data_IF_733179106582
#
_entry.id   IF_733179106582
#
_cell.length_a   1.000
_cell.length_b   1.000
_cell.length_c   1.000
_cell.angle_alpha   90.00
_cell.angle_beta   90.00
_cell.angle_gamma   90.00
#
_symmetry.space_group_name_H-M   'P 1'
#
loop_
_entity.id
_entity.type
_entity.pdbx_description
1 polymer ?
#
# COMPACT_ATOMS: atom_id res chain seq x y z
N UNK A 1 -10.38 -42.66 25.20
CA UNK A 1 -10.14 -42.14 24.18
C UNK A 1 -10.43 -42.73 22.98
N UNK A 2 -11.58 -41.10 22.89
CA UNK A 2 -11.85 -41.48 21.19
C UNK A 2 -11.07 -40.47 20.59
N UNK A 3 -10.64 -40.79 19.65
CA UNK A 3 -9.98 -39.94 18.18
C UNK A 3 -10.75 -39.62 17.87
N UNK A 4 -10.22 -38.35 17.31
CA UNK A 4 -11.06 -37.12 16.72
C UNK A 4 -11.42 -37.84 14.79
N UNK A 5 -12.50 -38.14 14.39
CA UNK A 5 -12.90 -38.41 13.36
C UNK A 5 -12.29 -37.26 11.97
N UNK A 6 -11.50 -37.54 11.59
CA UNK A 6 -10.66 -36.23 11.06
C UNK A 6 -11.40 -36.88 9.36
N UNK A 7 -12.22 -35.51 9.17
CA UNK A 7 -12.86 -35.33 8.14
C UNK A 7 -11.98 -35.76 6.78
N UNK A 8 -12.67 -35.65 5.31
CA UNK A 8 -11.46 -35.35 3.97
C UNK A 8 -11.54 -34.00 3.77
N UNK A 9 -11.96 -32.93 4.27
CA UNK A 9 -11.63 -31.73 4.68
C UNK A 9 -10.56 -31.45 5.20
N UNK A 10 -10.21 -31.91 6.10
CA UNK A 10 -9.29 -31.63 7.08
C UNK A 10 -7.71 -32.46 6.88
N UNK A 11 -8.23 -33.58 6.02
CA UNK A 11 -7.05 -34.34 4.73
C UNK A 11 -6.53 -33.19 3.40
N UNK A 12 -7.66 -32.73 2.87
CA UNK A 12 -7.27 -31.95 1.84
C UNK A 12 -6.84 -30.61 2.36
N UNK A 13 -6.79 -29.49 3.62
CA UNK A 13 -5.79 -29.07 3.95
C UNK A 13 -4.48 -29.11 4.19
N UNK A 14 -4.40 -30.57 4.29
CA UNK A 14 -2.99 -30.93 4.46
C UNK A 14 -2.30 -31.10 3.41
N UNK A 15 -2.71 -30.88 2.47
CA UNK A 15 -1.86 -31.33 0.74
C UNK A 15 -1.84 -29.75 0.47
N UNK A 16 -2.35 -28.55 0.47
CA UNK A 16 -1.96 -27.55 -0.04
C UNK A 16 -0.66 -26.84 0.47
N UNK A 17 0.12 -26.91 -0.74
CA UNK A 17 1.60 -26.37 -0.28
C UNK A 17 1.11 -24.90 0.31
N UNK A 18 0.29 -24.15 0.43
CA UNK A 18 0.23 -23.08 1.49
C UNK A 18 -1.32 -23.02 1.91
N UNK A 19 -1.23 -24.49 2.71
CA UNK A 19 -2.38 -24.59 3.72
C UNK A 19 -2.03 -23.55 5.22
N UNK A 20 -1.84 -22.43 5.27
CA UNK A 20 -2.08 -22.00 6.96
C UNK A 20 -3.87 -22.08 7.27
N UNK A 21 -3.87 -23.48 7.74
CA UNK A 21 -5.17 -23.45 8.89
C UNK A 21 -5.24 -22.10 9.16
N UNK A 22 -6.13 -21.60 9.54
CA UNK A 22 -6.98 -20.62 10.28
C UNK A 22 -7.81 -21.37 10.69
N UNK A 23 -7.88 -21.23 12.07
CA UNK A 23 -9.41 -21.27 13.42
C UNK A 23 -10.49 -20.18 13.14
N UNK A 24 -11.92 -20.85 13.14
CA UNK A 24 -12.62 -20.03 13.32
C UNK A 24 -12.33 -19.06 14.95
N UNK A 25 -12.72 -17.81 14.72
CA UNK A 25 -12.27 -16.63 15.52
C UNK A 25 -10.76 -16.11 15.57
N UNK A 26 -10.00 -16.56 14.66
CA UNK A 26 -8.67 -15.93 14.28
C UNK A 26 -8.65 -14.89 13.68
N UNK A 27 -7.19 -14.23 13.82
CA UNK A 27 -7.75 -13.02 13.38
C UNK A 27 -6.36 -12.98 12.51
N UNK A 28 -6.47 -12.77 10.91
CA UNK A 28 -5.32 -12.60 9.84
C UNK A 28 -5.17 -11.34 9.76
N UNK A 29 -3.98 -11.01 9.56
CA UNK A 29 -3.30 -9.38 8.72
C UNK A 29 -2.78 -9.77 7.75
N UNK A 30 -3.76 -8.19 6.79
CA UNK A 30 -3.21 -8.43 5.60
C UNK A 30 -2.19 -6.77 5.16
N UNK A 31 -0.94 -7.42 4.78
CA UNK A 31 0.47 -6.54 4.36
C UNK A 31 -0.30 -6.11 3.26
N UNK A 32 -0.58 -5.02 3.59
CA UNK A 32 -0.74 -3.60 2.38
C UNK A 32 0.47 -3.66 1.06
N UNK A 33 1.53 -3.27 2.37
CA UNK A 33 3.22 -2.90 2.43
C UNK A 33 3.69 -3.97 1.27
N UNK A 34 3.42 -5.51 1.39
CA UNK A 34 3.71 -6.35 0.81
C UNK A 34 3.76 -6.50 -0.36
N UNK A 35 1.94 -6.58 -0.30
CA UNK A 35 0.99 -6.85 -1.64
C UNK A 35 2.04 -5.73 -2.80
N UNK A 36 1.73 -4.31 -2.11
CA UNK A 36 2.34 -3.35 -3.04
C UNK A 36 4.02 -3.23 -3.71
N UNK A 37 4.94 -4.19 -3.14
CA UNK A 37 5.87 -5.03 -3.46
C UNK A 37 6.20 -6.00 -4.13
N UNK A 38 4.85 -6.81 -4.23
CA UNK A 38 5.62 -8.32 -5.09
C UNK A 38 5.43 -8.17 -6.49
N UNK A 39 6.22 -8.64 -6.75
CA UNK A 39 7.24 -8.36 -7.71
C UNK A 39 6.78 -9.12 -8.94
N UNK A 40 6.14 -10.24 -8.30
CA UNK A 40 5.00 -11.08 -9.46
C UNK A 40 4.03 -10.21 -10.11
N UNK A 41 3.53 -8.81 -9.14
CA UNK A 41 2.54 -8.06 -9.54
C UNK A 41 3.38 -6.44 -10.39
N UNK A 42 4.39 -6.29 -9.69
CA UNK A 42 5.13 -5.02 -9.79
C UNK A 42 6.44 -5.02 -10.91
N UNK A 43 6.93 -6.16 -10.98
CA UNK A 43 8.09 -6.49 -11.56
C UNK A 43 9.39 -6.07 -11.01
N UNK A 44 10.30 -6.14 -11.57
CA UNK A 44 11.76 -6.80 -10.55
C UNK A 44 11.80 -5.15 -9.51
N UNK A 45 11.76 -4.04 -10.21
CA UNK A 45 11.95 -2.71 -9.15
C UNK A 45 10.68 -2.47 -8.02
N UNK A 46 9.98 -3.26 -7.73
CA UNK A 46 8.79 -2.95 -6.90
C UNK A 46 9.42 -1.42 -6.00
N UNK A 47 10.54 -1.63 -5.51
CA UNK A 47 10.66 -0.58 -4.30
C UNK A 47 11.51 1.39 -5.06
N UNK A 48 11.48 0.66 -6.33
CA UNK A 48 11.68 2.28 -7.30
C UNK A 48 9.94 3.38 -7.13
N UNK A 49 10.64 4.57 -7.23
CA UNK A 49 9.38 5.10 -7.62
C UNK A 49 8.72 5.41 -9.23
N UNK A 50 7.79 5.09 -9.62
CA UNK A 50 7.47 5.09 -10.61
C UNK A 50 6.18 5.61 -10.98
N UNK A 51 5.86 6.44 -11.29
CA UNK A 51 4.85 6.92 -11.94
C UNK A 51 3.62 6.31 -13.03
N UNK A 52 4.69 6.10 -13.80
CA UNK A 52 4.21 5.31 -15.34
C UNK A 52 3.52 3.84 -14.83
N UNK A 53 3.77 2.87 -14.12
CA UNK A 53 3.09 2.27 -13.77
C UNK A 53 1.78 2.47 -13.98
N UNK A 54 1.33 3.25 -13.32
CA UNK A 54 -0.04 3.39 -13.08
C UNK A 54 -1.00 4.39 -14.74
N UNK A 55 -0.20 4.16 -15.73
CA UNK A 55 -0.65 4.59 -16.71
C UNK A 55 -1.98 4.43 -17.46
N UNK A 56 -1.85 2.27 -17.18
CA UNK A 56 -2.71 1.92 -17.56
C UNK A 56 -2.78 0.59 -18.38
N UNK A 57 -1.36 0.60 -19.00
CA UNK A 57 -0.68 0.26 -20.18
C UNK A 57 -0.40 -1.49 -19.08
N UNK A 58 -0.38 -1.83 -18.01
CA UNK A 58 -0.55 -3.09 -17.89
C UNK A 58 -1.97 -4.06 -16.98
N UNK A 59 -1.99 -4.76 -17.47
CA UNK A 59 -2.90 -5.50 -16.58
C UNK A 59 -2.39 -5.88 -15.52
N UNK A 60 -3.26 -5.80 -14.49
CA UNK A 60 -2.48 -6.19 -13.20
C UNK A 60 -3.92 -7.05 -12.42
N UNK A 61 -3.85 -8.02 -11.38
CA UNK A 61 -4.68 -8.52 -10.92
C UNK A 61 -5.86 -6.98 -9.80
N UNK A 62 -6.87 -7.18 -10.10
CA UNK A 62 -7.81 -6.25 -9.06
C UNK A 62 -6.89 -5.84 -7.38
N UNK A 63 -6.52 -6.97 -6.72
CA UNK A 63 -5.76 -6.85 -5.35
C UNK A 63 -4.28 -6.38 -5.41
N UNK A 64 -3.66 -6.64 -6.24
CA UNK A 64 -2.12 -5.96 -6.73
C UNK A 64 -1.89 -4.71 -5.95
N UNK A 65 -3.29 -4.05 -5.87
CA UNK A 65 -3.37 -2.61 -5.66
C UNK A 65 -4.12 -2.06 -4.68
N UNK A 66 -4.36 -2.33 -3.29
CA UNK A 66 -5.37 -2.02 -2.40
C UNK A 66 -4.87 -1.03 -1.11
N UNK A 67 -4.65 0.54 -1.63
CA UNK A 67 -4.18 1.52 -0.86
C UNK A 67 -5.60 2.04 0.32
N UNK A 68 -6.52 1.73 -0.01
CA UNK A 68 -8.00 1.59 0.75
C UNK A 68 -8.68 0.48 1.24
N UNK A 69 -8.26 -0.53 0.77
CA UNK A 69 -8.56 -1.93 0.94
C UNK A 69 -9.83 -2.11 -0.38
N UNK A 70 -10.31 -3.26 -0.05
CA UNK A 70 -10.98 -3.64 -1.53
C UNK A 70 -12.70 -4.33 -0.68
N UNK A 71 -13.50 -4.60 -1.56
CA UNK A 71 -14.75 -4.90 -1.16
C UNK A 71 -15.71 -4.48 -0.55
N UNK A 72 -16.88 -5.21 -0.22
CA UNK A 72 -17.80 -4.40 1.07
C UNK A 72 -17.37 -3.19 2.09
N UNK A 73 -16.04 -3.69 2.97
CA UNK A 73 -15.60 -2.92 4.15
C UNK A 73 -14.17 -2.02 3.38
N UNK A 74 -14.12 -1.81 2.26
CA UNK A 74 -13.62 -0.64 1.41
C UNK A 74 -13.66 0.27 2.09
N UNK A 75 -12.36 1.60 2.18
CA UNK A 75 -12.78 2.67 2.52
C UNK A 75 -13.95 3.68 1.40
N UNK A 76 -14.43 3.95 2.68
CA UNK A 76 -15.71 5.00 1.74
C UNK A 76 -15.27 6.19 1.35
N UNK A 77 -13.89 6.64 1.88
CA UNK A 77 -13.37 8.26 1.50
C UNK A 77 -12.39 7.94 0.57
N UNK A 78 -12.47 6.86 -0.23
CA UNK A 78 -11.25 6.78 -1.50
C UNK A 78 -11.45 7.52 -2.84
N UNK A 79 -12.73 8.10 -2.99
CA UNK A 79 -12.96 9.05 -4.11
C UNK A 79 -12.57 10.40 -3.16
N UNK A 80 -12.86 10.63 -2.72
CA UNK A 80 -12.77 11.95 -1.49
C UNK A 80 -10.93 12.36 -1.68
N UNK A 81 -10.79 11.39 -0.81
CA UNK A 81 -9.15 10.97 -0.92
C UNK A 81 -8.26 11.33 -1.77
N UNK A 82 -8.72 10.21 -3.29
CA UNK A 82 -7.79 10.52 -4.45
C UNK A 82 -8.29 12.17 -4.83
N UNK A 83 -9.60 13.01 -4.90
CA UNK A 83 -9.59 14.17 -5.35
C UNK A 83 -9.07 14.89 -4.90
N UNK A 84 -8.98 15.41 -3.39
CA UNK A 84 -8.23 16.20 -2.45
C UNK A 84 -6.48 15.83 -3.05
N UNK A 85 -5.82 14.74 -2.83
CA UNK A 85 -4.50 14.64 -2.99
C UNK A 85 -4.10 15.15 -4.14
N UNK A 86 -4.92 14.61 -4.85
CA UNK A 86 -4.58 15.50 -6.60
C UNK A 86 -4.84 16.81 -6.81
N UNK A 87 -5.31 17.60 -6.24
CA UNK A 87 -5.77 18.98 -6.08
C UNK A 87 -5.05 19.56 -5.14
N UNK A 88 -4.62 19.45 -4.05
CA UNK A 88 -3.72 19.74 -3.47
C UNK A 88 -2.51 19.77 -3.80
N UNK A 89 -1.95 18.56 -4.40
CA UNK A 89 -0.78 18.40 -5.16
C UNK A 89 -0.44 19.33 -6.46
N UNK A 90 -1.57 19.16 -7.24
CA UNK A 90 -1.66 19.95 -8.39
C UNK A 90 -1.04 22.07 -7.86
N UNK A 91 -1.90 21.99 -7.00
CA UNK A 91 -1.66 23.82 -6.22
C UNK A 91 -0.30 23.61 -6.05
N UNK A 92 -0.05 22.90 -5.52
CA UNK A 92 1.46 23.25 -4.97
C UNK A 92 2.54 22.79 -5.64
N UNK A 93 2.37 22.17 -6.76
CA UNK A 93 3.52 22.05 -7.75
C UNK A 93 3.08 23.39 -8.90
N UNK A 94 2.21 24.35 -8.65
CA UNK A 94 1.70 25.09 -9.63
C UNK A 94 2.17 26.34 -9.21
N UNK A 95 2.12 26.39 -7.73
CA UNK A 95 2.62 27.85 -7.54
C UNK A 95 3.51 27.64 -6.75
N UNK A 96 4.54 26.61 -6.09
CA UNK A 96 5.67 26.36 -5.65
C UNK A 96 6.67 25.21 -6.61
N UNK A 97 8.43 25.81 -6.22
CA UNK A 97 9.06 24.53 -6.54
C UNK A 97 9.05 24.33 -4.85
N UNK A 98 9.41 22.83 -4.86
CA UNK A 98 9.65 22.45 -3.21
C UNK A 98 10.60 21.52 -3.73
N UNK A 99 11.84 21.48 -2.78
CA UNK A 99 13.18 20.95 -2.28
C UNK A 99 13.15 20.16 -1.24
N UNK A 100 14.07 18.69 -1.30
CA UNK A 100 13.91 17.91 0.12
C UNK A 100 14.97 18.85 0.51
N UNK A 101 15.15 19.02 2.23
CA UNK A 101 16.34 19.70 2.98
C UNK A 101 17.68 19.63 2.73
N UNK A 102 18.90 19.94 2.27
CA UNK A 102 20.12 19.41 2.26
C UNK A 102 20.33 18.21 2.93
N UNK A 103 20.63 18.58 4.03
CA UNK A 103 20.99 17.74 5.27
C UNK A 103 20.07 16.47 5.62
N UNK A 104 19.05 16.60 4.82
CA UNK A 104 18.05 14.90 4.99
C UNK A 104 18.16 14.27 3.74
N UNK A 105 18.62 13.60 3.98
CA UNK A 105 19.15 12.36 2.49
C UNK A 105 18.04 11.04 2.88
N UNK A 106 17.84 10.93 3.73
CA UNK A 106 16.32 9.50 4.16
C UNK A 106 15.54 9.88 5.03
N UNK A 107 14.32 9.99 4.73
CA UNK A 107 12.99 9.33 5.46
C UNK A 107 13.11 8.59 5.86
N UNK A 108 12.56 8.78 7.50
CA UNK A 108 12.40 7.60 8.49
C UNK A 108 10.88 7.50 8.68
N UNK A 109 10.13 6.67 8.52
CA UNK A 109 8.49 5.91 9.09
C UNK A 109 8.79 6.18 10.93
N UNK A 110 7.28 7.12 11.06
CA UNK A 110 6.91 7.40 12.49
C UNK A 110 7.04 6.29 13.25
N UNK A 111 7.81 5.48 13.96
CA UNK A 111 7.94 4.08 14.71
C UNK A 111 6.15 3.53 15.59
N UNK A 112 5.37 4.99 15.77
CA UNK A 112 3.99 4.74 16.59
C UNK A 112 2.83 5.67 16.20
N UNK A 113 2.19 4.74 15.19
CA UNK A 113 1.16 5.76 14.44
C UNK A 113 0.50 4.51 13.96
N UNK A 114 -1.13 5.08 13.99
CA UNK A 114 -2.61 4.12 13.24
C UNK A 114 -2.02 3.87 11.50
N UNK A 115 -1.38 5.68 11.19
CA UNK A 115 -0.97 5.41 9.75
C UNK A 115 0.41 5.59 9.45
N UNK A 116 0.86 5.29 8.30
CA UNK A 116 2.29 5.43 7.81
C UNK A 116 2.28 6.72 7.86
N UNK A 117 3.00 8.12 8.18
CA UNK A 117 3.56 9.10 7.97
C UNK A 117 5.22 8.94 8.27
N UNK A 118 5.95 10.33 7.49
CA UNK A 118 7.30 10.44 7.62
C UNK A 118 7.66 11.02 8.59
N UNK A 119 8.46 10.85 9.54
CA UNK A 119 9.19 11.50 11.04
C UNK A 119 10.01 12.78 10.36
N UNK A 120 10.02 13.98 10.74
CA UNK A 120 10.65 14.88 10.67
C UNK A 120 10.69 15.42 9.05
N UNK A 121 10.11 15.31 8.14
CA UNK A 121 10.46 15.77 7.26
C UNK A 121 9.97 17.18 6.92
N UNK A 122 11.14 17.56 6.36
CA UNK A 122 11.62 19.00 6.05
C UNK A 122 11.67 19.29 4.66
N UNK A 123 10.81 20.54 4.39
CA UNK A 123 11.23 20.62 2.73
C UNK A 123 11.32 22.38 2.95
N UNK A 124 12.34 22.67 1.81
CA UNK A 124 12.17 23.75 0.70
C UNK A 124 10.94 24.03 0.19
N UNK A 125 10.39 25.33 0.44
CA UNK A 125 9.36 25.92 -0.41
C UNK A 125 9.24 27.15 -0.73
N UNK A 126 9.50 27.29 -2.36
CA UNK A 126 9.82 28.62 -3.13
C UNK A 126 8.70 28.53 -3.94
N UNK A 127 8.38 29.87 -4.05
CA UNK A 127 7.27 30.69 -4.70
C UNK A 127 7.67 30.40 -6.19
N UNK A 128 7.04 29.76 -7.11
CA UNK A 128 7.26 29.71 -8.91
C UNK A 128 6.71 30.92 -9.26
N UNK A 129 8.31 31.94 -9.62
CA UNK A 129 7.88 32.99 -10.31
C UNK A 129 7.09 32.81 -11.62
N UNK A 130 5.92 33.52 -11.75
CA UNK A 130 5.02 33.41 -13.28
C UNK A 130 5.83 34.67 -13.69
N UNK A 131 6.14 33.56 -15.07
CA UNK A 131 6.04 34.65 -16.08
C UNK A 131 4.60 35.36 -16.34
#
# INVERSE_FOLDING_TARGET
FSLPFLSLVDLLFFFSPLSLGVEQGEYTLVSVYSIHRDEKHWGKDPEKFDPERFDGSQSRHRFAWIPFSYGPRGCIGLQFAMVEARSVLAMMLRRYRVALHPQQDTVRYKPIAITMQPEALQLYVCERQRK
#
